data_IF_055795023312
#
_entry.id   IF_055795023312
#
_cell.length_a   1.000
_cell.length_b   1.000
_cell.length_c   1.000
_cell.angle_alpha   90.00
_cell.angle_beta   90.00
_cell.angle_gamma   90.00
#
_symmetry.space_group_name_H-M   'P 1'
#
loop_
_entity.id
_entity.type
_entity.pdbx_description
1 polymer ?
#
# COMPACT_ATOMS: atom_id res chain seq x y z
N UNK A 1 1.83 -40.58 -2.95
CA UNK A 1 2.84 -39.79 -1.41
C UNK A 1 3.06 -39.04 -2.61
N UNK A 2 2.60 -37.47 -2.85
CA UNK A 2 2.81 -36.47 -3.60
C UNK A 2 1.17 -35.57 -3.06
N UNK A 3 1.67 -34.50 -2.16
CA UNK A 3 0.39 -33.68 -1.96
C UNK A 3 0.65 -32.47 -0.92
N UNK A 4 2.25 -31.76 -1.55
CA UNK A 4 2.59 -30.49 -0.97
C UNK A 4 2.77 -29.15 -1.43
N UNK A 5 2.93 -29.47 -2.52
CA UNK A 5 3.42 -28.36 -3.49
C UNK A 5 2.53 -27.23 -3.93
N UNK A 6 1.52 -27.20 -3.89
CA UNK A 6 -0.17 -26.16 -4.16
C UNK A 6 0.40 -24.88 -2.99
N UNK A 7 0.76 -24.90 -1.66
CA UNK A 7 0.06 -23.71 -1.14
C UNK A 7 1.71 -23.07 -0.81
N UNK A 8 2.81 -22.80 -1.41
CA UNK A 8 3.79 -22.39 -1.18
C UNK A 8 4.02 -21.52 -2.84
N UNK A 9 3.13 -21.59 -3.84
CA UNK A 9 3.08 -21.35 -4.79
C UNK A 9 2.58 -19.70 -4.66
N UNK A 10 1.34 -19.55 -4.28
CA UNK A 10 0.51 -18.80 -3.99
C UNK A 10 1.11 -17.35 -3.43
N UNK A 11 1.77 -17.76 -3.11
CA UNK A 11 2.66 -16.36 -1.55
C UNK A 11 3.69 -15.47 -2.06
N UNK A 12 4.31 -16.28 -3.04
CA UNK A 12 5.24 -14.93 -3.99
C UNK A 12 4.58 -14.24 -5.15
N UNK A 13 3.56 -15.08 -6.20
CA UNK A 13 2.53 -14.27 -6.52
C UNK A 13 2.09 -13.24 -6.35
N UNK A 14 1.83 -13.66 -5.21
CA UNK A 14 0.76 -12.53 -5.16
C UNK A 14 1.25 -11.01 -4.27
N UNK A 15 1.92 -10.46 -3.66
CA UNK A 15 3.23 -9.49 -4.25
C UNK A 15 3.53 -8.99 -5.47
N UNK A 16 3.52 -10.14 -6.05
CA UNK A 16 3.84 -9.39 -7.51
C UNK A 16 3.19 -8.71 -8.28
N UNK A 17 2.17 -9.71 -7.95
CA UNK A 17 0.37 -9.41 -9.14
C UNK A 17 -0.23 -7.70 -8.54
N UNK A 18 0.37 -7.79 -6.72
CA UNK A 18 -0.19 -6.11 -6.56
C UNK A 18 0.85 -5.24 -7.15
N UNK A 19 2.24 -5.72 -7.35
CA UNK A 19 3.49 -4.54 -7.91
C UNK A 19 3.10 -4.45 -9.63
N UNK A 20 2.71 -5.29 -10.15
CA UNK A 20 1.70 -5.03 -11.29
C UNK A 20 0.73 -4.23 -11.69
N UNK A 21 -0.26 -4.43 -11.19
CA UNK A 21 -1.13 -3.92 -11.06
C UNK A 21 -1.04 -2.54 -10.82
N UNK A 22 -0.64 -2.41 -9.29
CA UNK A 22 -0.31 -1.03 -8.72
C UNK A 22 0.78 0.15 -9.91
N UNK A 23 1.58 -0.37 -10.94
CA UNK A 23 2.10 -0.47 -12.18
C UNK A 23 1.33 -0.03 -13.41
N UNK A 24 0.44 -0.70 -13.66
CA UNK A 24 -0.82 -0.51 -14.79
C UNK A 24 -1.41 0.37 -14.15
N UNK A 25 -1.67 0.44 -13.06
CA UNK A 25 -2.89 1.93 -12.29
C UNK A 25 -1.99 3.03 -12.60
N UNK A 26 -0.79 3.10 -11.99
CA UNK A 26 -0.22 4.25 -12.34
C UNK A 26 -0.11 4.40 -13.85
N UNK A 27 0.21 4.08 -14.61
CA UNK A 27 -0.06 4.34 -16.05
C UNK A 27 -1.05 4.74 -16.08
N UNK A 28 -2.47 4.29 -15.97
CA UNK A 28 -3.95 4.96 -16.03
C UNK A 28 -3.82 6.30 -15.33
N UNK A 29 -3.23 6.30 -14.31
CA UNK A 29 -3.70 7.67 -13.58
C UNK A 29 -2.95 8.60 -14.39
N UNK A 30 -2.05 8.65 -15.41
CA UNK A 30 -1.41 9.59 -15.87
C UNK A 30 -2.53 10.10 -16.87
N UNK A 31 -3.35 8.99 -17.20
CA UNK A 31 -4.45 9.43 -18.23
C UNK A 31 -5.65 10.07 -17.47
N UNK A 32 -5.88 9.89 -16.10
CA UNK A 32 -6.54 10.21 -15.54
C UNK A 32 -6.18 10.87 -13.77
N UNK A 33 -6.06 11.96 -13.92
CA UNK A 33 -5.37 12.34 -13.18
C UNK A 33 -6.01 12.31 -11.60
N UNK A 34 -7.40 12.27 -11.64
CA UNK A 34 -8.25 12.49 -10.37
C UNK A 34 -8.12 11.33 -9.60
N UNK A 35 -7.20 9.87 -10.03
CA UNK A 35 -6.92 8.74 -9.38
C UNK A 35 -6.21 8.93 -8.39
N UNK A 36 -6.14 8.65 -7.29
CA UNK A 36 -5.16 8.76 -5.97
C UNK A 36 -4.21 7.31 -6.45
N UNK A 37 -2.96 7.65 -6.36
CA UNK A 37 -2.50 6.42 -6.58
C UNK A 37 -2.05 5.10 -5.16
N UNK A 38 -2.22 4.13 -6.03
CA UNK A 38 -2.75 2.82 -4.55
C UNK A 38 -1.52 2.28 -3.89
N UNK A 39 -1.12 3.37 -2.72
CA UNK A 39 -0.28 3.19 -2.13
C UNK A 39 -0.53 2.17 -0.91
N UNK A 40 -1.75 2.70 -0.05
CA UNK A 40 -2.03 2.26 0.80
C UNK A 40 -2.37 0.40 0.60
N UNK A 41 -2.50 0.35 -0.27
CA UNK A 41 -2.58 -1.38 -0.95
C UNK A 41 -1.03 -1.96 -0.59
N UNK A 42 -0.26 -0.98 -1.15
CA UNK A 42 1.47 -1.11 -1.60
C UNK A 42 1.80 -1.47 0.03
N UNK A 43 1.59 -0.30 0.65
CA UNK A 43 2.04 -0.56 1.92
C UNK A 43 1.41 -1.86 2.88
N UNK A 44 0.34 -2.27 3.04
CA UNK A 44 -0.48 -3.49 3.40
C UNK A 44 0.79 -4.77 2.48
N UNK A 45 0.47 -4.62 1.22
CA UNK A 45 1.37 -5.82 0.79
C UNK A 45 3.45 -5.88 1.68
N UNK A 46 3.75 -4.75 1.75
CA UNK A 46 5.09 -4.04 2.19
C UNK A 46 4.69 -4.93 3.71
N UNK A 47 3.74 -4.17 4.44
CA UNK A 47 3.96 -4.86 5.88
C UNK A 47 3.24 -6.27 5.91
N UNK A 48 2.98 -7.04 5.11
CA UNK A 48 2.74 -8.45 4.83
C UNK A 48 4.31 -9.13 4.34
N UNK A 49 4.62 -8.79 3.61
CA UNK A 49 6.26 -9.13 3.16
C UNK A 49 7.51 -8.67 3.49
N UNK A 50 7.51 -8.03 5.03
CA UNK A 50 8.24 -7.21 5.78
C UNK A 50 9.20 -8.04 5.86
N UNK A 51 9.45 -8.97 6.35
CA UNK A 51 10.57 -10.51 6.76
C UNK A 51 10.83 -10.82 6.04
N UNK A 52 10.51 -10.92 4.50
CA UNK A 52 10.65 -11.07 3.10
C UNK A 52 11.88 -10.38 2.26
N UNK A 53 12.59 -10.35 2.89
CA UNK A 53 14.01 -9.43 1.95
C UNK A 53 13.58 -9.43 0.28
N UNK A 54 13.65 -10.46 -0.27
CA UNK A 54 13.42 -10.14 -1.64
C UNK A 54 11.97 -9.55 -2.16
N UNK A 55 11.09 -9.93 -1.20
CA UNK A 55 9.54 -9.45 -1.97
C UNK A 55 9.65 -8.09 -1.47
N UNK A 56 10.21 -7.72 -0.44
CA UNK A 56 10.15 -6.08 0.15
C UNK A 56 10.80 -5.18 -1.20
N UNK A 57 11.95 -5.71 -1.74
CA UNK A 57 12.94 -5.15 -2.79
C UNK A 57 12.13 -5.04 -4.24
N UNK A 58 11.23 -5.76 -4.00
CA UNK A 58 10.16 -5.36 -5.45
C UNK A 58 9.12 -4.59 -5.05
N UNK A 59 8.19 -4.10 -4.04
CA UNK A 59 7.51 -3.14 -3.13
C UNK A 59 8.56 -1.86 -3.09
N UNK A 60 9.36 -2.06 -3.29
CA UNK A 60 10.40 -0.33 -2.91
C UNK A 60 10.71 -0.18 -4.23
N UNK A 61 11.07 -1.06 -5.58
CA UNK A 61 11.07 -0.57 -7.07
C UNK A 61 9.91 -0.19 -6.94
N UNK A 62 9.21 -0.72 -6.92
CA UNK A 62 7.70 -0.12 -7.33
C UNK A 62 7.17 1.15 -6.98
N UNK A 63 7.67 1.77 -5.64
CA UNK A 63 7.64 2.68 -4.97
C UNK A 63 8.59 3.72 -5.72
N UNK A 64 10.01 3.31 -5.62
CA UNK A 64 11.03 4.27 -6.48
C UNK A 64 10.68 4.61 -8.01
N UNK A 65 10.24 3.60 -9.20
CA UNK A 65 9.43 3.88 -10.22
C UNK A 65 8.42 4.63 -10.43
N UNK A 66 7.48 4.59 -9.47
CA UNK A 66 6.59 5.48 -9.08
C UNK A 66 6.84 6.93 -8.76
N UNK A 67 7.42 7.68 -7.48
CA UNK A 67 8.52 8.67 -7.52
C UNK A 67 9.32 9.21 -8.89
N UNK A 68 10.26 8.12 -9.07
CA UNK A 68 10.68 8.01 -10.37
C UNK A 68 9.97 9.17 -12.00
N UNK A 69 8.44 8.27 -12.43
CA UNK A 69 7.90 8.85 -12.79
C UNK A 69 7.32 10.16 -12.60
N UNK A 70 6.77 10.61 -11.44
CA UNK A 70 6.27 11.68 -10.98
C UNK A 70 7.12 12.97 -10.61
N UNK A 71 8.33 13.01 -11.45
CA UNK A 71 9.64 13.56 -11.01
C UNK A 71 9.65 13.79 -9.82
N UNK A 72 9.67 13.01 -8.47
CA UNK A 72 9.41 12.80 -6.68
C UNK A 72 11.17 12.77 -6.22
N UNK A 73 11.80 13.51 -5.32
CA UNK A 73 12.51 12.90 -4.90
C UNK A 73 12.30 11.18 -4.58
N UNK A 74 13.46 10.36 -4.83
CA UNK A 74 13.24 9.50 -4.64
C UNK A 74 13.54 9.13 -3.52
N UNK A 75 13.34 7.93 -3.07
CA UNK A 75 12.60 7.26 -1.46
C UNK A 75 12.92 7.95 -0.75
N UNK A 76 11.37 8.87 -0.57
CA UNK A 76 10.25 9.43 0.46
C UNK A 76 9.19 8.70 0.65
N UNK A 77 9.05 7.98 -0.06
CA UNK A 77 8.09 6.90 0.21
C UNK A 77 8.05 5.56 0.67
N UNK A 78 9.35 5.35 0.11
CA UNK A 78 10.26 3.76 1.06
C UNK A 78 10.03 4.50 2.39
N UNK A 79 11.22 5.15 2.72
CA UNK A 79 11.50 6.07 3.94
C UNK A 79 9.96 5.78 5.33
N UNK A 80 8.95 6.69 4.27
CA UNK A 80 7.29 6.64 4.80
C UNK A 80 7.00 5.20 5.19
N UNK A 81 7.21 4.47 4.64
CA UNK A 81 6.77 2.93 4.55
C UNK A 81 7.59 2.17 5.77
N UNK A 82 8.95 2.45 5.50
CA UNK A 82 9.52 2.02 7.01
C UNK A 82 9.49 2.25 8.25
N UNK A 83 9.43 3.87 8.08
CA UNK A 83 9.51 4.61 9.71
C UNK A 83 7.71 4.25 10.00
N UNK A 84 7.16 4.24 9.24
CA UNK A 84 5.55 4.26 9.47
C UNK A 84 5.13 3.29 10.06
N UNK A 85 5.56 1.58 9.33
CA UNK A 85 5.13 0.55 9.71
C UNK A 85 6.36 0.40 10.98
N UNK A 86 7.21 0.78 11.28
CA UNK A 86 8.08 0.72 12.29
C UNK A 86 7.38 0.90 14.03
N UNK A 87 6.91 2.36 13.57
CA UNK A 87 6.41 2.98 14.60
C UNK A 87 4.32 3.03 14.90
N UNK A 88 4.13 2.89 13.94
CA UNK A 88 2.72 2.91 14.31
C UNK A 88 1.88 1.45 13.88
N UNK A 89 2.59 1.08 13.00
CA UNK A 89 1.60 -0.20 12.36
C UNK A 89 1.95 -1.29 13.34
N UNK A 90 3.09 -1.34 13.58
CA UNK A 90 3.51 -2.55 14.12
C UNK A 90 3.12 -2.50 15.92
N UNK A 91 2.76 -0.83 16.57
CA UNK A 91 2.86 -0.97 17.58
C UNK A 91 1.07 -0.71 17.67
N UNK A 92 -0.08 -0.20 16.49
CA UNK A 92 -1.03 -0.42 16.28
C UNK A 92 -1.42 -1.88 16.36
N UNK A 93 -1.01 -2.69 15.21
CA UNK A 93 -1.19 -4.13 15.86
C UNK A 93 -1.36 -4.52 17.05
N UNK A 94 -0.37 -4.14 17.64
CA UNK A 94 -0.47 -5.14 18.79
C UNK A 94 -1.51 -4.47 20.17
N UNK A 95 -2.20 -3.86 19.69
CA UNK A 95 -3.36 -2.99 20.53
C UNK A 95 -4.45 -3.70 20.00
N UNK A 96 -4.64 -3.02 18.92
CA UNK A 96 -5.94 -3.16 18.02
C UNK A 96 -5.36 -4.56 17.04
N UNK A 97 -7.23 -4.97 17.05
CA UNK A 97 -7.47 -5.99 16.09
C UNK A 97 -7.57 -5.86 14.73
N UNK A 98 -6.66 -7.28 14.20
CA UNK A 98 -6.85 -6.84 12.37
C UNK A 98 -7.85 -7.02 11.50
N UNK A 99 -9.03 -5.86 12.37
CA UNK A 99 -10.59 -5.57 12.03
C UNK A 99 -9.76 -4.80 10.29
N UNK A 100 -10.99 -4.62 9.90
CA UNK A 100 -11.45 -3.82 8.52
C UNK A 100 -11.05 -2.11 8.91
N UNK A 101 -11.51 -1.44 10.22
CA UNK A 101 -11.10 -0.63 10.57
C UNK A 101 -9.98 -0.34 10.72
N UNK A 102 -9.38 -1.04 11.07
CA UNK A 102 -7.60 -1.19 11.18
C UNK A 102 -7.20 -0.81 10.02
N UNK A 103 -7.38 -1.62 9.42
CA UNK A 103 -6.84 -1.65 8.00
C UNK A 103 -7.39 0.03 7.35
N UNK A 104 -8.30 0.72 7.47
CA UNK A 104 -8.98 2.01 6.90
C UNK A 104 -8.28 3.01 7.73
N UNK A 105 -8.07 2.73 8.63
CA UNK A 105 -7.52 4.02 9.41
C UNK A 105 -5.83 4.02 9.08
N UNK A 106 -5.29 2.84 9.03
CA UNK A 106 -3.96 2.92 7.99
C UNK A 106 -3.47 2.94 7.01
N UNK A 107 -4.53 2.50 5.89
CA UNK A 107 -4.89 3.52 4.71
C UNK A 107 -4.38 4.68 4.34
N UNK A 108 -5.72 5.19 5.23
CA UNK A 108 -6.27 6.84 5.84
C UNK A 108 -5.15 7.57 5.62
N UNK A 109 -4.29 6.87 7.12
CA UNK A 109 -2.76 7.25 7.68
C UNK A 109 -1.67 7.85 6.52
N UNK A 110 -1.71 6.72 5.85
CA UNK A 110 -0.45 6.42 4.55
C UNK A 110 -0.96 7.83 3.65
N UNK A 111 -2.31 7.73 3.28
CA UNK A 111 -2.47 8.20 2.17
C UNK A 111 -2.73 10.28 3.13
N UNK A 112 -2.90 10.19 4.44
CA UNK A 112 -2.84 11.79 4.97
C UNK A 112 -1.45 12.27 5.03
N UNK A 113 -0.52 10.78 5.32
CA UNK A 113 0.85 11.73 5.06
C UNK A 113 1.43 11.83 4.56
N UNK A 114 1.00 11.04 2.93
CA UNK A 114 1.55 11.24 1.60
C UNK A 114 1.36 12.84 0.84
N UNK A 115 -0.17 12.69 1.38
CA UNK A 115 -0.56 14.27 0.62
C UNK A 115 -0.15 15.25 1.45
N UNK A 116 0.10 15.01 3.13
CA UNK A 116 0.91 16.52 3.71
C UNK A 116 1.80 16.65 3.16
N UNK A 117 3.08 15.95 2.87
CA UNK A 117 4.55 16.16 2.31
C UNK A 117 4.10 16.97 0.81
N UNK A 118 3.31 16.63 0.23
CA UNK A 118 2.98 17.47 -1.29
C UNK A 118 2.23 18.67 -1.17
N UNK A 119 1.85 18.90 -0.09
CA UNK A 119 0.88 20.05 0.03
C UNK A 119 1.53 21.03 0.93
N UNK A 120 2.13 20.95 1.64
CA UNK A 120 2.95 21.34 2.86
C UNK A 120 1.47 22.44 3.76
N UNK A 121 0.56 22.50 3.64
CA UNK A 121 -0.71 22.70 3.93
C UNK A 121 -1.97 21.36 4.50
N UNK A 122 -2.29 22.00 5.08
CA UNK A 122 -3.29 20.83 5.52
C UNK A 122 -4.32 20.86 4.56
N UNK A 123 -4.69 19.18 3.85
CA UNK A 123 -5.56 19.29 2.75
C UNK A 123 -6.80 19.11 3.44
N UNK A 124 -7.24 20.23 2.12
CA UNK A 124 -8.54 20.58 2.34
C UNK A 124 -9.70 19.99 2.17
N UNK A 125 -10.97 20.03 2.55
CA UNK A 125 -12.33 18.84 2.68
C UNK A 125 -12.49 18.48 1.64
N UNK A 126 -12.15 19.55 0.92
CA UNK A 126 -12.33 19.19 -1.04
C UNK A 126 -11.35 18.22 -1.58
N UNK A 127 -10.45 18.01 -1.17
CA UNK A 127 -9.07 17.71 -1.82
C UNK A 127 -9.30 15.96 -1.02
N UNK A 128 -9.84 16.05 0.63
CA UNK A 128 -9.36 14.57 1.29
C UNK A 128 -10.85 13.87 1.03
N UNK A 129 -11.77 14.55 0.81
CA UNK A 129 -13.19 13.42 0.18
C UNK A 129 -12.54 12.30 -0.32
N UNK A 130 -12.16 12.35 -1.89
CA UNK A 130 -11.97 11.38 -2.85
C UNK A 130 -10.88 10.60 -1.96
N UNK A 131 -9.76 10.91 -1.23
CA UNK A 131 -8.94 10.01 -0.80
C UNK A 131 -9.84 9.07 0.58
N UNK A 132 -10.64 9.74 1.09
CA UNK A 132 -11.40 8.84 2.20
C UNK A 132 -12.38 7.51 1.40
N UNK A 133 -12.53 7.97 0.29
CA UNK A 133 -13.50 6.84 -0.47
C UNK A 133 -12.64 6.17 -0.85
N UNK A 134 -11.23 6.20 -1.60
CA UNK A 134 -10.26 5.24 -2.20
C UNK A 134 -9.86 4.99 -0.71
N UNK A 135 -9.21 5.26 0.47
CA UNK A 135 -8.62 4.39 1.56
C UNK A 135 -10.10 3.40 1.48
N UNK A 136 -10.89 3.43 1.63
CA UNK A 136 -12.11 2.53 1.81
C UNK A 136 -12.08 1.33 0.86
N UNK A 137 -12.15 1.68 -0.26
CA UNK A 137 -12.37 1.21 -1.56
C UNK A 137 -11.07 0.35 -1.16
N UNK A 138 -9.51 0.74 -0.80
CA UNK A 138 -8.57 -0.22 -0.75
C UNK A 138 -9.10 -1.16 0.41
N UNK A 139 -8.76 -0.58 1.56
CA UNK A 139 -9.21 -1.30 2.28
C UNK A 139 -9.88 -2.97 2.52
N UNK A 140 -11.41 -2.41 1.51
CA UNK A 140 -12.26 -3.86 1.07
C UNK A 140 -11.71 -4.64 0.27
N UNK A 141 -10.51 -3.82 -0.96
CA UNK A 141 -9.38 -4.88 -1.77
C UNK A 141 -8.40 -5.74 -1.14
N UNK A 142 -8.49 -5.13 0.04
CA UNK A 142 -6.90 -5.50 0.92
C UNK A 142 -8.15 -7.16 1.59
N UNK A 143 -9.07 -6.53 2.66
CA UNK A 143 -10.19 -7.54 3.21
C UNK A 143 -10.43 -9.17 2.45
N UNK A 144 -10.94 -8.33 1.14
CA UNK A 144 -11.21 -9.31 -0.03
C UNK A 144 -9.74 -10.61 -0.36
N UNK A 145 -9.06 -9.49 -0.56
CA UNK A 145 -7.98 -10.51 -0.62
C UNK A 145 -6.98 -11.34 0.16
N UNK A 146 -7.23 -11.04 1.71
CA UNK A 146 -6.85 -11.57 2.93
C UNK A 146 -7.70 -12.92 2.97
N UNK A 147 -8.87 -12.72 2.77
CA UNK A 147 -10.16 -13.97 2.74
C UNK A 147 -10.02 -15.04 1.37
N UNK A 148 -9.31 -14.30 0.29
CA UNK A 148 -8.87 -15.61 -0.70
C UNK A 148 -7.66 -15.86 -0.82
N UNK A 149 -6.55 -15.47 0.46
CA UNK A 149 -5.30 -16.14 0.32
C UNK A 149 -5.81 -17.07 1.76
N UNK A 150 -6.86 -17.30 2.48
CA UNK A 150 -7.32 -18.32 3.57
C UNK A 150 -7.25 -19.43 3.19
#
# INVERSE_FOLDING_TARGET
MHSHQSLKHSHFYTPLLWCALFYIYSLLRDLFPILPPMIGVLFLVYARVHERFLLCIGVFVCLFSFESMHMQTLGILTLLFIVYHQIFYKNSLRFLNNSFIFKSWHIFAIYFLYLSHFFFDIPNWNTLYPFVIFALIESALWSSYEKLAL
#
